data_IF_083136185575
#
_entry.id   IF_083136185575
#
_cell.length_a   1.000
_cell.length_b   1.000
_cell.length_c   1.000
_cell.angle_alpha   90.00
_cell.angle_beta   90.00
_cell.angle_gamma   90.00
#
_symmetry.space_group_name_H-M   'P 1'
#
loop_
_entity.id
_entity.type
_entity.pdbx_description
1 polymer ?
#
# COMPACT_ATOMS: atom_id res chain seq x y z
N UNK A 1 -31.35 42.73 9.61
CA UNK A 1 -32.80 42.31 9.98
C UNK A 1 -32.93 41.16 10.49
N UNK A 2 -33.44 41.07 11.75
CA UNK A 2 -33.81 40.19 12.80
C UNK A 2 -34.22 39.17 12.52
N UNK A 3 -33.70 37.87 12.38
CA UNK A 3 -34.26 36.77 12.36
C UNK A 3 -35.70 36.35 12.38
N UNK A 4 -36.40 36.39 13.14
CA UNK A 4 -37.95 36.14 14.16
C UNK A 4 -38.63 37.06 13.10
N UNK A 5 -38.36 37.43 11.86
CA UNK A 5 -39.82 38.49 11.30
C UNK A 5 -39.97 37.58 10.01
N UNK A 6 -39.14 36.33 9.13
CA UNK A 6 -39.46 35.51 8.36
C UNK A 6 -39.99 33.98 8.81
N UNK A 7 -40.50 33.83 9.99
CA UNK A 7 -40.99 32.42 10.52
C UNK A 7 -42.35 32.50 10.45
N UNK A 8 -43.49 33.74 10.26
CA UNK A 8 -44.54 33.75 10.49
C UNK A 8 -45.22 34.14 9.08
N UNK A 9 -44.75 33.85 7.94
CA UNK A 9 -45.51 33.72 6.77
C UNK A 9 -46.18 32.77 5.74
N UNK A 10 -45.55 31.74 6.02
CA UNK A 10 -45.14 30.62 4.72
C UNK A 10 -45.82 28.99 5.83
N UNK A 11 -45.91 28.95 6.56
CA UNK A 11 -46.45 27.70 7.79
C UNK A 11 -46.40 26.19 6.48
N UNK A 12 -45.27 25.76 5.86
CA UNK A 12 -44.79 24.56 5.85
C UNK A 12 -43.30 24.59 4.51
N UNK A 13 -42.43 23.57 5.27
CA UNK A 13 -41.30 23.11 4.40
C UNK A 13 -41.52 22.96 3.65
N UNK A 14 -40.00 22.99 2.80
CA UNK A 14 -38.96 22.37 1.80
C UNK A 14 -38.01 22.70 1.25
N UNK A 15 -36.86 21.67 0.66
CA UNK A 15 -35.36 21.87 0.60
C UNK A 15 -35.42 22.07 -1.48
N UNK A 16 -34.62 22.44 -1.78
CA UNK A 16 -33.40 21.95 -2.74
C UNK A 16 -32.59 22.96 -3.47
N UNK A 17 -31.13 23.11 -3.33
CA UNK A 17 -29.92 23.15 -3.79
C UNK A 17 -29.96 24.27 -4.77
N UNK A 18 -28.70 24.35 -4.75
CA UNK A 18 -27.40 25.76 -5.64
C UNK A 18 -28.02 26.94 -5.03
N UNK A 19 -27.21 28.38 -5.02
CA UNK A 19 -25.68 28.18 -5.78
C UNK A 19 -24.37 28.80 -4.93
N UNK A 20 -23.17 28.23 -5.82
CA UNK A 20 -21.82 28.31 -5.36
C UNK A 20 -21.19 29.63 -5.45
N UNK A 21 -20.29 30.01 -5.34
CA UNK A 21 -19.37 31.06 -5.44
C UNK A 21 -19.04 32.48 -4.26
N UNK A 22 -18.33 32.39 -3.76
CA UNK A 22 -16.61 31.98 -3.77
C UNK A 22 -15.96 32.86 -3.28
N UNK A 23 -14.97 32.72 -2.20
CA UNK A 23 -13.85 33.70 -2.68
C UNK A 23 -12.87 32.69 -1.60
N UNK A 24 -11.92 32.27 -2.23
CA UNK A 24 -10.54 32.21 -2.36
C UNK A 24 -10.01 33.71 -1.73
N UNK A 25 -9.32 33.62 -0.43
CA UNK A 25 -8.26 34.59 -0.24
C UNK A 25 -6.75 34.16 0.88
N UNK A 26 -6.04 33.51 0.27
CA UNK A 26 -4.85 33.11 0.40
C UNK A 26 -3.98 34.27 1.34
N UNK A 27 -4.30 34.41 2.69
CA UNK A 27 -3.05 34.97 2.97
C UNK A 27 -1.93 34.39 3.85
N UNK A 28 -0.92 34.09 3.53
CA UNK A 28 0.65 34.01 3.89
C UNK A 28 0.71 34.42 5.48
N UNK A 29 0.68 33.56 6.63
CA UNK A 29 1.53 33.62 8.08
C UNK A 29 2.51 32.61 7.77
N UNK A 30 3.74 32.97 7.54
CA UNK A 30 5.09 32.58 7.79
C UNK A 30 5.03 32.23 8.93
N UNK A 31 4.49 31.10 10.05
CA UNK A 31 5.62 30.88 11.21
C UNK A 31 7.13 30.81 11.00
N UNK A 32 8.10 31.59 11.60
CA UNK A 32 9.32 31.70 11.55
C UNK A 32 9.83 30.79 11.83
N UNK A 33 11.13 30.78 11.33
CA UNK A 33 12.57 29.64 11.45
C UNK A 33 12.76 29.32 12.60
N UNK A 34 11.83 28.41 13.66
CA UNK A 34 12.59 28.02 14.60
C UNK A 34 13.69 26.91 14.69
N UNK A 35 14.98 27.23 14.35
CA UNK A 35 16.30 26.05 13.76
C UNK A 35 16.48 25.53 15.25
N UNK A 36 15.38 24.51 15.22
CA UNK A 36 15.68 23.07 16.22
C UNK A 36 17.15 22.92 15.38
N UNK A 37 18.52 23.02 16.06
CA UNK A 37 19.25 22.40 15.38
C UNK A 37 19.28 20.65 14.92
N UNK A 38 19.20 20.08 14.26
CA UNK A 38 19.29 18.08 14.57
C UNK A 38 20.68 18.38 15.44
N UNK A 39 20.31 17.80 16.54
CA UNK A 39 21.31 16.78 17.50
C UNK A 39 21.31 15.44 16.88
N UNK A 40 22.15 14.93 16.34
CA UNK A 40 22.98 14.15 16.55
C UNK A 40 22.05 12.27 16.25
N UNK A 41 21.72 12.25 14.75
CA UNK A 41 22.11 10.25 14.57
C UNK A 41 20.93 10.20 13.03
N UNK A 42 20.65 11.09 12.48
CA UNK A 42 19.98 11.48 11.10
C UNK A 42 21.23 10.53 10.24
N UNK A 43 21.65 9.26 10.43
CA UNK A 43 22.51 8.82 9.47
C UNK A 43 21.15 7.31 9.03
N UNK A 44 20.28 7.33 7.90
CA UNK A 44 19.22 6.55 6.82
C UNK A 44 19.10 6.09 7.58
N UNK A 45 17.89 6.21 7.88
CA UNK A 45 16.97 5.04 8.12
C UNK A 45 16.92 3.61 7.79
N UNK A 46 17.02 3.75 6.33
CA UNK A 46 17.45 2.81 5.08
C UNK A 46 19.05 2.73 4.74
N UNK A 47 19.33 1.22 4.82
CA UNK A 47 20.43 0.87 3.76
C UNK A 47 19.99 0.27 2.92
N UNK A 48 20.69 0.22 1.73
CA UNK A 48 20.19 -0.63 0.54
C UNK A 48 21.92 -0.89 -0.01
N UNK A 49 21.69 -2.54 0.02
CA UNK A 49 23.27 -2.86 -0.69
C UNK A 49 23.00 -3.56 -1.79
N UNK A 50 23.44 -3.37 -3.13
CA UNK A 50 23.74 -4.21 -4.14
C UNK A 50 25.41 -5.13 -4.16
N UNK A 51 24.66 -6.70 -3.59
CA UNK A 51 25.88 -7.24 -3.79
C UNK A 51 26.34 -8.08 -5.19
N UNK A 52 27.42 -7.28 -5.81
CA UNK A 52 27.69 -7.74 -7.06
C UNK A 52 27.79 -8.92 -7.71
N UNK A 53 26.88 -9.75 -8.65
CA UNK A 53 26.58 -11.08 -9.14
C UNK A 53 28.05 -11.34 -9.33
N UNK A 54 27.95 -12.99 -8.82
CA UNK A 54 29.54 -13.77 -9.17
C UNK A 54 29.31 -14.24 -10.52
N UNK A 55 27.67 -14.41 -10.86
CA UNK A 55 27.26 -15.41 -11.69
C UNK A 55 26.91 -14.24 -12.99
N UNK A 56 27.56 -14.32 -13.95
CA UNK A 56 27.70 -13.54 -15.69
C UNK A 56 26.04 -13.22 -16.06
N UNK A 57 25.17 -14.30 -15.80
CA UNK A 57 23.67 -14.23 -16.31
C UNK A 57 23.07 -12.88 -15.37
N UNK A 58 23.51 -12.75 -13.98
CA UNK A 58 22.89 -11.75 -13.25
C UNK A 58 23.23 -10.17 -13.56
N UNK A 59 24.24 -10.11 -14.69
CA UNK A 59 24.46 -8.48 -14.11
C UNK A 59 23.60 -7.45 -15.18
N UNK A 60 22.90 -8.17 -16.00
CA UNK A 60 21.77 -7.12 -16.37
C UNK A 60 20.89 -6.60 -15.40
N UNK A 61 20.29 -7.87 -14.57
CA UNK A 61 19.68 -7.78 -13.30
C UNK A 61 19.83 -6.50 -12.58
N UNK A 62 21.46 -6.44 -12.15
CA UNK A 62 22.33 -6.17 -10.87
C UNK A 62 22.00 -4.46 -11.87
N UNK A 63 22.58 -4.19 -12.94
CA UNK A 63 22.57 -2.88 -13.50
C UNK A 63 21.24 -2.48 -13.25
N UNK A 64 19.80 -3.22 -14.16
CA UNK A 64 18.96 -2.46 -13.76
C UNK A 64 18.26 -2.38 -12.66
N UNK A 65 18.26 -3.30 -11.91
CA UNK A 65 17.91 -2.89 -10.12
C UNK A 65 18.47 -1.24 -10.16
N UNK A 66 19.70 -1.42 -10.12
CA UNK A 66 20.48 -0.10 -9.62
C UNK A 66 20.37 1.14 -10.43
N UNK A 67 20.40 1.00 -11.33
CA UNK A 67 19.97 2.14 -12.69
C UNK A 67 18.85 2.92 -12.44
N UNK A 68 17.36 2.02 -11.93
CA UNK A 68 16.37 2.53 -11.74
C UNK A 68 15.92 2.72 -10.57
N UNK A 69 17.01 3.18 -9.67
CA UNK A 69 16.89 2.56 -8.03
C UNK A 69 15.84 1.98 -7.04
N UNK A 70 15.19 0.55 -7.99
CA UNK A 70 14.26 0.09 -6.83
C UNK A 70 14.54 -0.05 -5.53
N UNK A 71 15.20 -0.95 -5.36
CA UNK A 71 15.72 -1.00 -3.73
C UNK A 71 15.54 0.45 -3.15
N UNK A 72 16.12 1.26 -3.42
CA UNK A 72 15.53 2.70 -2.82
C UNK A 72 14.19 3.32 -2.50
N UNK A 73 13.97 3.14 -3.91
CA UNK A 73 12.42 3.64 -3.72
C UNK A 73 11.82 2.97 -3.18
N UNK A 74 11.62 1.33 -2.58
CA UNK A 74 10.48 0.59 -1.87
C UNK A 74 11.56 1.25 -0.45
N UNK A 75 12.88 1.59 -0.27
CA UNK A 75 13.43 2.03 1.14
C UNK A 75 12.74 3.14 1.16
N UNK A 76 12.37 4.19 0.20
CA UNK A 76 11.87 5.90 0.68
C UNK A 76 10.17 5.42 0.77
N UNK A 77 9.50 4.17 0.70
CA UNK A 77 8.24 3.96 0.86
C UNK A 77 7.95 3.77 2.35
N UNK A 78 8.53 2.96 2.92
CA UNK A 78 9.24 2.26 4.25
C UNK A 78 9.98 2.94 5.07
N UNK A 79 10.66 3.81 4.68
CA UNK A 79 11.26 4.85 5.19
C UNK A 79 10.33 6.06 5.82
N UNK A 80 9.17 6.69 5.24
CA UNK A 80 8.17 7.00 6.05
C UNK A 80 7.58 6.72 6.89
N UNK A 81 8.16 5.74 7.82
CA UNK A 81 7.57 5.18 9.20
C UNK A 81 9.08 4.99 9.47
N UNK A 82 8.96 5.44 11.36
CA UNK A 82 9.99 5.03 12.06
C UNK A 82 10.05 3.77 12.34
N UNK A 83 11.28 3.38 12.22
CA UNK A 83 12.01 2.20 12.01
C UNK A 83 12.32 2.27 13.32
N UNK A 84 12.78 1.44 14.42
CA UNK A 84 13.22 0.91 15.27
C UNK A 84 14.70 0.41 15.62
N UNK A 85 15.00 0.12 14.47
CA UNK A 85 16.61 0.00 13.63
C UNK A 85 16.81 0.18 12.66
N UNK A 86 17.73 0.37 12.14
CA UNK A 86 17.72 0.54 10.63
C UNK A 86 17.74 -0.21 9.88
N UNK A 87 16.73 -0.49 8.86
CA UNK A 87 16.37 -1.51 7.89
C UNK A 87 17.54 -1.64 6.81
N UNK A 88 17.60 -3.17 6.19
CA UNK A 88 18.55 -3.05 5.20
C UNK A 88 17.91 -3.79 3.94
N UNK A 89 17.67 -3.37 2.82
CA UNK A 89 17.31 -4.18 1.47
C UNK A 89 18.74 -4.33 1.04
N UNK A 90 18.65 -5.96 0.67
CA UNK A 90 20.12 -6.18 0.24
C UNK A 90 19.46 -7.19 -1.14
N UNK A 91 20.09 -6.65 -2.25
CA UNK A 91 20.25 -8.04 -3.26
C UNK A 91 21.38 -8.84 -3.75
N UNK A 92 21.42 -9.94 -3.44
CA UNK A 92 22.57 -10.81 -3.69
C UNK A 92 22.16 -12.22 -4.19
N UNK A 93 23.24 -12.85 -4.75
CA UNK A 93 23.21 -14.47 -4.88
C UNK A 93 23.14 -14.98 -3.75
N UNK A 94 21.81 -16.46 -3.87
CA UNK A 94 21.45 -16.74 -2.71
C UNK A 94 21.71 -18.44 -3.29
N UNK A 95 22.86 -18.97 -3.61
CA UNK A 95 23.46 -20.50 -4.40
C UNK A 95 22.11 -21.45 -4.55
N UNK A 96 21.32 -20.43 -5.44
CA UNK A 96 20.65 -21.23 -6.30
C UNK A 96 18.86 -21.42 -5.35
N UNK A 97 18.73 -20.61 -4.46
CA UNK A 97 17.23 -20.68 -3.88
C UNK A 97 17.01 -19.44 -4.44
N UNK A 98 15.68 -19.46 -5.02
CA UNK A 98 14.74 -18.13 -5.88
C UNK A 98 13.71 -18.10 -4.45
N UNK A 99 14.71 -17.48 -3.46
CA UNK A 99 13.37 -16.33 -2.62
C UNK A 99 13.69 -14.77 -2.15
N UNK A 100 13.15 -14.53 -1.48
CA UNK A 100 13.22 -13.18 -0.86
C UNK A 100 13.04 -13.51 0.41
N UNK A 101 13.45 -12.69 1.56
CA UNK A 101 12.86 -12.79 3.22
C UNK A 101 13.89 -11.92 3.81
N UNK A 102 12.74 -11.71 4.95
CA UNK A 102 13.08 -10.74 6.30
C UNK A 102 13.65 -11.20 7.46
N UNK A 103 14.97 -11.27 7.63
CA UNK A 103 16.12 -11.60 9.03
C UNK A 103 15.60 -10.48 9.72
N UNK A 104 14.97 -11.01 10.87
CA UNK A 104 14.91 -9.87 11.89
C UNK A 104 16.54 -10.12 13.01
N UNK A 105 17.24 -10.46 12.85
CA UNK A 105 18.40 -11.10 13.40
C UNK A 105 19.48 -9.77 13.14
N UNK A 106 19.11 -9.44 11.88
CA UNK A 106 20.33 -8.19 11.46
C UNK A 106 19.50 -7.16 10.66
N UNK A 107 17.78 -7.23 11.06
CA UNK A 107 17.30 -5.72 10.13
C UNK A 107 17.41 -5.69 8.81
N UNK A 108 17.26 -6.94 8.19
CA UNK A 108 17.53 -7.15 6.81
C UNK A 108 16.16 -7.93 5.38
N UNK A 109 15.90 -7.06 4.37
CA UNK A 109 14.80 -7.19 3.65
C UNK A 109 16.02 -8.10 2.44
N UNK A 110 16.30 -9.48 2.60
CA UNK A 110 17.04 -10.06 1.27
C UNK A 110 16.22 -10.79 0.12
N UNK A 111 16.88 -9.92 -1.40
CA UNK A 111 15.91 -10.78 -2.42
C UNK A 111 17.18 -11.45 -3.27
N UNK A 112 16.90 -12.07 -3.95
CA UNK A 112 18.16 -13.48 -4.41
C UNK A 112 17.85 -12.86 -5.86
N UNK A 113 18.94 -12.89 -6.73
CA UNK A 113 19.09 -12.53 -8.07
C UNK A 113 18.19 -13.98 -8.90
N UNK A 114 18.40 -14.96 -8.26
CA UNK A 114 17.87 -16.11 -8.62
C UNK A 114 16.27 -16.05 -9.09
N UNK A 115 15.74 -15.12 -7.72
CA UNK A 115 14.11 -14.83 -7.88
C UNK A 115 13.94 -14.19 -8.82
N UNK A 116 14.64 -12.75 -8.81
CA UNK A 116 14.84 -12.31 -9.69
C UNK A 116 14.64 -12.57 -11.28
N UNK A 117 15.75 -13.19 -11.78
CA UNK A 117 15.95 -13.97 -12.54
C UNK A 117 14.45 -14.64 -13.34
N UNK A 118 13.63 -15.44 -12.31
CA UNK A 118 12.72 -15.77 -12.73
C UNK A 118 11.13 -15.12 -13.19
N UNK A 119 11.66 -13.97 -12.34
CA UNK A 119 10.21 -12.72 -12.77
C UNK A 119 10.80 -12.48 -13.94
N UNK A 120 12.34 -11.77 -14.50
CA UNK A 120 12.75 -11.44 -15.35
C UNK A 120 12.47 -12.29 -16.67
N UNK A 121 12.36 -13.91 -16.92
CA UNK A 121 12.40 -14.61 -17.32
C UNK A 121 10.80 -14.79 -17.96
N UNK A 122 9.96 -14.88 -16.78
CA UNK A 122 8.42 -14.70 -16.83
C UNK A 122 8.06 -13.65 -17.35
N UNK A 123 8.40 -12.51 -17.71
CA UNK A 123 8.21 -10.78 -17.82
C UNK A 123 7.64 -10.82 -19.25
N UNK A 124 6.69 -10.54 -20.20
CA UNK A 124 6.44 -10.09 -21.74
C UNK A 124 7.80 -9.34 -22.17
N UNK A 125 8.13 -9.71 -23.26
CA UNK A 125 9.32 -9.03 -23.97
C UNK A 125 8.69 -8.20 -24.93
N UNK A 126 7.61 -8.18 -25.30
CA UNK A 126 6.36 -6.89 -26.07
C UNK A 126 5.52 -6.35 -24.81
N UNK A 127 5.49 -4.94 -24.75
CA UNK A 127 4.39 -4.13 -24.39
C UNK A 127 2.78 -4.62 -24.56
N UNK A 128 2.07 -5.00 -23.15
CA UNK A 128 0.47 -5.50 -23.06
C UNK A 128 -0.14 -4.47 -24.08
N UNK A 129 -1.34 -4.86 -24.39
CA UNK A 129 -2.48 -3.77 -25.31
C UNK A 129 -2.78 -3.08 -23.88
N UNK A 130 -3.09 -3.42 -22.80
CA UNK A 130 -3.35 -2.59 -21.74
C UNK A 130 -2.45 -1.43 -21.31
N UNK A 131 -0.90 -1.27 -22.35
CA UNK A 131 -0.21 0.02 -22.04
C UNK A 131 0.82 -0.41 -21.08
N UNK A 132 0.76 -1.93 -20.21
CA UNK A 132 1.89 -2.27 -19.58
C UNK A 132 3.35 -2.25 -19.79
N UNK A 133 4.11 -2.04 -19.26
CA UNK A 133 5.52 -2.23 -20.28
C UNK A 133 6.41 -3.56 -19.53
N UNK A 134 7.05 -4.19 -20.40
CA UNK A 134 8.16 -4.91 -19.80
C UNK A 134 8.58 -4.79 -18.09
N UNK A 135 9.25 -3.54 -18.22
CA UNK A 135 9.78 -3.24 -16.89
C UNK A 135 8.90 -3.04 -15.83
N UNK A 136 7.87 -2.34 -16.37
CA UNK A 136 6.20 -2.68 -14.93
C UNK A 136 6.02 -4.33 -14.81
N UNK A 137 5.99 -4.71 -15.86
CA UNK A 137 5.92 -6.37 -15.31
C UNK A 137 7.01 -6.68 -14.70
N UNK A 138 8.37 -6.39 -14.66
CA UNK A 138 9.24 -6.83 -13.95
C UNK A 138 9.18 -6.32 -12.58
N UNK A 139 9.59 -4.57 -12.30
CA UNK A 139 9.23 -3.70 -11.20
C UNK A 139 8.11 -4.10 -10.64
N UNK A 140 6.86 -4.03 -10.67
CA UNK A 140 5.76 -4.58 -10.02
C UNK A 140 5.82 -5.72 -8.90
N UNK A 141 5.95 -6.95 -9.58
CA UNK A 141 6.39 -8.04 -8.43
C UNK A 141 7.26 -7.82 -7.90
N UNK A 142 8.60 -7.24 -7.89
CA UNK A 142 9.50 -6.88 -7.26
C UNK A 142 9.34 -6.05 -5.89
N UNK A 143 8.22 -4.62 -6.47
CA UNK A 143 8.21 -4.13 -5.36
C UNK A 143 7.08 -4.82 -4.33
N UNK A 144 6.33 -5.62 -4.95
CA UNK A 144 5.49 -6.28 -4.19
C UNK A 144 5.56 -7.27 -3.22
N UNK A 145 6.93 -8.01 -3.52
CA UNK A 145 7.48 -8.86 -2.89
C UNK A 145 8.61 -8.51 -1.61
N UNK A 146 8.58 -7.19 -2.12
CA UNK A 146 10.09 -6.94 -1.13
C UNK A 146 8.80 -5.40 0.25
N UNK A 147 7.70 -5.48 0.07
CA UNK A 147 7.04 -4.69 0.62
C UNK A 147 6.48 -5.82 1.86
N UNK A 148 5.92 -7.24 0.92
CA UNK A 148 5.38 -8.08 1.96
C UNK A 148 6.29 -8.27 2.82
N UNK A 149 7.38 -8.88 2.25
CA UNK A 149 8.68 -9.17 3.53
C UNK A 149 8.85 -7.97 4.45
N UNK A 150 8.67 -6.59 4.27
CA UNK A 150 8.92 -5.43 4.97
C UNK A 150 8.01 -5.77 6.05
N UNK A 151 6.66 -6.43 5.52
CA UNK A 151 5.20 -6.66 6.28
C UNK A 151 5.77 -7.26 7.83
N UNK A 152 6.54 -8.30 7.87
CA UNK A 152 7.15 -8.88 8.44
C UNK A 152 7.75 -8.27 10.14
N UNK A 153 8.18 -6.98 9.54
CA UNK A 153 8.33 -5.97 10.87
C UNK A 153 7.12 -5.88 11.98
N UNK A 154 6.07 -6.25 11.05
CA UNK A 154 4.72 -6.17 12.35
C UNK A 154 4.60 -7.41 14.09
N UNK A 155 5.81 -8.34 13.60
CA UNK A 155 5.79 -9.50 14.76
C UNK A 155 6.87 -8.41 15.83
N UNK A 156 7.53 -7.27 15.63
CA UNK A 156 8.40 -6.83 16.45
C UNK A 156 6.76 -5.49 17.42
N UNK A 157 5.89 -5.10 17.20
CA UNK A 157 5.47 -4.28 17.75
C UNK A 157 5.00 -5.01 19.39
N UNK A 158 4.98 -6.15 19.34
CA UNK A 158 4.67 -6.47 20.37
C UNK A 158 5.44 -6.30 21.76
N UNK A 159 7.04 -6.19 21.53
CA UNK A 159 8.06 -6.07 22.23
C UNK A 159 9.26 -4.61 21.76
N UNK A 160 8.58 -4.23 20.93
CA UNK A 160 8.82 -2.73 20.58
C UNK A 160 8.25 -1.26 20.19
N UNK A 161 8.36 -0.61 21.03
CA UNK A 161 7.44 1.00 20.70
C UNK A 161 7.62 1.32 19.54
N UNK A 162 8.37 1.31 19.25
CA UNK A 162 8.74 1.91 17.98
C UNK A 162 8.23 1.25 16.70
N UNK A 163 8.19 0.06 16.59
CA UNK A 163 7.66 -0.81 15.57
C UNK A 163 6.25 -0.57 15.66
N UNK A 164 5.35 -0.60 16.79
CA UNK A 164 4.28 -0.07 17.12
C UNK A 164 3.85 1.63 16.34
N UNK A 165 4.64 2.41 16.60
CA UNK A 165 4.60 3.81 16.24
C UNK A 165 4.39 3.67 14.59
N UNK A 166 5.02 3.09 14.16
CA UNK A 166 5.30 2.83 12.33
C UNK A 166 3.92 2.26 12.11
N UNK A 167 3.75 1.43 13.03
CA UNK A 167 1.81 0.35 12.45
C UNK A 167 0.96 1.27 12.95
N UNK A 168 0.72 2.11 13.70
CA UNK A 168 0.15 3.49 14.06
C UNK A 168 0.28 4.55 13.15
N UNK A 169 1.26 4.71 12.10
CA UNK A 169 1.86 5.53 11.49
C UNK A 169 0.95 4.88 10.15
N UNK A 170 1.11 3.93 10.04
CA UNK A 170 0.52 3.06 8.66
C UNK A 170 -1.00 2.84 8.61
N UNK A 171 -1.57 3.02 9.97
CA UNK A 171 -2.95 2.60 10.14
C UNK A 171 -3.92 4.39 9.81
N UNK A 172 -3.10 5.33 10.32
CA UNK A 172 -3.26 6.67 10.25
C UNK A 172 -3.42 7.01 8.57
N UNK A 173 -2.48 6.45 7.85
CA UNK A 173 -2.52 6.63 6.59
C UNK A 173 -3.46 5.85 5.66
N UNK A 174 -3.74 4.43 6.19
CA UNK A 174 -5.58 4.02 5.85
C UNK A 174 -5.92 5.12 5.63
N UNK A 175 -6.70 5.29 7.06
CA UNK A 175 -7.41 5.80 7.49
C UNK A 175 -7.63 7.99 6.66
N UNK A 176 -6.63 8.36 6.86
CA UNK A 176 -6.64 9.51 5.64
C UNK A 176 -6.57 9.55 4.64
N UNK A 177 -6.70 8.25 3.88
CA UNK A 177 -6.94 8.21 2.44
C UNK A 177 -8.72 7.35 2.12
N UNK A 178 -8.77 6.59 3.23
CA UNK A 178 -10.58 6.33 3.70
C UNK A 178 -11.10 7.49 3.17
N UNK A 179 -10.56 8.49 4.64
CA UNK A 179 -11.13 9.41 4.87
C UNK A 179 -11.55 10.60 3.28
N UNK A 180 -10.55 10.67 2.41
CA UNK A 180 -10.60 11.42 1.34
C UNK A 180 -11.18 10.87 -0.05
N UNK A 181 -11.39 9.66 0.23
CA UNK A 181 -12.63 8.55 -1.03
C UNK A 181 -13.91 8.38 -0.29
N UNK A 182 -14.00 8.55 0.59
CA UNK A 182 -15.65 8.68 1.56
C UNK A 182 -15.82 10.14 1.16
N UNK A 183 -15.28 11.10 1.65
CA UNK A 183 -15.71 12.36 1.18
C UNK A 183 -16.17 12.64 -0.66
N UNK A 184 -15.32 12.15 -1.13
CA UNK A 184 -15.29 12.58 -2.74
C UNK A 184 -16.38 11.72 -3.38
N UNK A 185 -16.76 10.26 -2.81
CA UNK A 185 -17.93 9.68 -3.00
C UNK A 185 -19.46 10.04 -2.66
N UNK A 186 -19.02 10.69 -1.34
CA UNK A 186 -20.30 10.96 -0.53
C UNK A 186 -21.02 10.21 0.46
N UNK A 187 -19.95 8.71 0.62
CA UNK A 187 -20.50 7.90 1.51
C UNK A 187 -19.74 6.28 1.26
N UNK A 188 -19.92 5.51 2.04
CA UNK A 188 -19.35 4.35 1.79
C UNK A 188 -20.43 3.27 2.10
N UNK A 189 -20.56 1.92 1.35
CA UNK A 189 -21.64 0.85 1.66
C UNK A 189 -20.52 -0.07 2.30
N UNK A 190 -19.03 -0.24 1.64
CA UNK A 190 -18.32 -1.55 2.22
C UNK A 190 -16.85 -0.83 1.77
N UNK A 191 -16.38 -1.57 2.78
CA UNK A 191 -14.51 -1.46 2.43
C UNK A 191 -13.82 -2.90 2.88
N UNK A 192 -13.09 -3.41 1.27
CA UNK A 192 -12.55 -4.53 1.34
C UNK A 192 -11.24 -4.69 2.10
N UNK A 193 -10.39 -5.45 2.61
CA UNK A 193 -9.68 -6.04 2.84
C UNK A 193 -9.38 -7.23 2.23
N UNK A 194 -7.86 -6.97 1.33
CA UNK A 194 -7.62 -8.42 0.44
C UNK A 194 -6.06 -7.77 0.29
N UNK A 195 -5.32 -8.63 -0.36
CA UNK A 195 -3.81 -8.97 -0.29
C UNK A 195 -3.18 -9.09 0.78
N UNK A 196 -1.98 -9.35 1.09
CA UNK A 196 -1.30 -10.01 2.13
C UNK A 196 -1.37 -9.62 3.56
N UNK A 197 -0.99 -8.14 3.72
CA UNK A 197 -1.66 -7.58 4.83
C UNK A 197 -3.21 -7.80 5.25
N UNK A 198 -4.82 -7.27 4.41
CA UNK A 198 -5.41 -7.11 4.54
C UNK A 198 -6.16 -8.40 4.91
N UNK A 199 -5.59 -9.22 3.94
CA UNK A 199 -6.23 -11.08 4.58
C UNK A 199 -5.17 -11.24 5.92
N UNK A 200 -4.57 -11.10 6.29
CA UNK A 200 -3.34 -12.11 6.93
C UNK A 200 -3.45 -11.35 8.48
N UNK A 201 -3.24 -10.24 8.12
CA UNK A 201 -3.10 -9.16 9.89
C UNK A 201 -4.17 -8.77 10.39
N UNK A 202 -4.81 -9.74 11.19
CA UNK A 202 -6.17 -9.60 12.11
C UNK A 202 -5.53 -8.07 12.96
N UNK A 203 -5.28 -7.86 13.46
CA UNK A 203 -4.60 -7.02 14.42
C UNK A 203 -5.12 -5.48 13.67
N UNK A 204 -4.22 -5.38 12.61
CA UNK A 204 -4.46 -4.37 11.43
C UNK A 204 -6.15 -3.88 11.01
N UNK A 205 -5.86 -4.96 10.79
CA UNK A 205 -7.64 -4.86 10.49
C UNK A 205 -8.91 -3.87 11.35
N UNK A 206 -8.32 -4.58 12.79
CA UNK A 206 -9.02 -4.26 13.86
C UNK A 206 -8.85 -3.04 13.96
N UNK A 207 -7.66 -2.23 14.19
CA UNK A 207 -6.90 -0.74 14.11
C UNK A 207 -7.42 0.15 12.99
N UNK A 208 -7.66 -0.14 11.58
CA UNK A 208 -8.24 0.40 10.87
C UNK A 208 -9.75 0.42 11.26
N UNK A 209 -10.34 -0.22 11.66
CA UNK A 209 -12.28 -0.43 11.22
C UNK A 209 -12.10 0.51 13.04
N UNK A 210 -11.35 0.78 13.90
CA UNK A 210 -11.53 1.31 14.72
C UNK A 210 -11.37 2.79 14.82
N UNK A 211 -10.32 2.82 14.25
CA UNK A 211 -10.02 4.58 13.74
C UNK A 211 -11.00 4.98 12.43
N UNK A 212 -11.97 3.80 11.62
CA UNK A 212 -12.95 4.55 10.79
C UNK A 212 -14.05 4.22 11.76
N UNK A 213 -14.80 4.34 12.69
CA UNK A 213 -15.41 4.01 13.69
C UNK A 213 -16.63 5.70 13.44
N UNK A 214 -15.73 6.60 13.19
CA UNK A 214 -16.45 8.41 12.52
C UNK A 214 -17.46 7.67 11.00
N UNK A 215 -17.18 7.09 10.48
CA UNK A 215 -17.80 6.48 8.96
C UNK A 215 -18.95 5.50 9.76
N UNK A 216 -18.84 4.86 10.30
CA UNK A 216 -20.10 3.94 10.97
C UNK A 216 -19.85 2.42 10.99
N UNK A 217 -18.32 2.04 11.22
CA UNK A 217 -17.84 1.13 11.29
C UNK A 217 -17.96 0.43 12.77
N UNK A 218 -18.59 -1.06 12.68
CA UNK A 218 -18.47 -1.41 13.88
C UNK A 218 -17.51 -2.49 13.86
N UNK A 219 -16.75 -2.95 14.40
CA UNK A 219 -15.84 -3.96 14.46
C UNK A 219 -16.48 -5.38 15.23
N UNK A 220 -17.27 -6.49 14.53
CA UNK A 220 -17.09 -7.83 15.02
C UNK A 220 -15.81 -8.36 15.13
N UNK A 221 -15.22 -8.43 16.63
CA UNK A 221 -13.81 -8.98 16.55
C UNK A 221 -13.90 -10.30 16.59
N UNK A 222 -14.88 -11.42 16.97
CA UNK A 222 -14.91 -12.63 16.66
C UNK A 222 -15.07 -12.80 15.09
N UNK A 223 -15.61 -12.52 14.80
CA UNK A 223 -15.69 -12.65 12.84
C UNK A 223 -13.84 -12.14 12.43
N UNK A 224 -13.31 -10.99 12.84
CA UNK A 224 -12.16 -10.67 12.55
C UNK A 224 -10.97 -11.77 12.80
N UNK A 225 -11.02 -12.13 13.94
CA UNK A 225 -10.42 -13.39 14.43
C UNK A 225 -10.77 -14.81 13.89
N UNK A 226 -11.53 -15.01 13.19
CA UNK A 226 -11.74 -15.97 12.24
C UNK A 226 -11.33 -15.60 10.97
N UNK A 227 -11.13 -14.44 10.45
CA UNK A 227 -10.39 -13.99 9.14
C UNK A 227 -11.81 -13.62 8.15
N UNK A 228 -12.60 -13.40 8.63
CA UNK A 228 -14.14 -12.83 7.80
C UNK A 228 -15.20 -14.05 7.23
N UNK A 229 -15.81 -14.33 6.42
CA UNK A 229 -15.46 -12.72 5.47
C UNK A 229 -16.19 -11.60 5.80
N UNK A 230 -16.99 -11.65 6.39
CA UNK A 230 -17.61 -9.79 7.09
C UNK A 230 -16.80 -10.03 8.31
N UNK A 231 -16.32 -8.81 8.63
CA UNK A 231 -15.45 -8.60 9.50
C UNK A 231 -15.94 -7.17 10.08
N UNK A 232 -17.32 -6.48 10.25
CA UNK A 232 -17.78 -5.79 10.60
C UNK A 232 -19.06 -6.50 10.88
N UNK A 233 -20.24 -5.71 12.22
CA UNK A 233 -21.53 -6.02 12.28
C UNK A 233 -22.64 -4.46 12.55
N UNK A 234 -23.76 -4.83 12.74
CA UNK A 234 -24.72 -3.77 12.99
C UNK A 234 -24.96 -3.22 11.46
N UNK A 235 -25.70 -2.10 11.29
CA UNK A 235 -26.36 -1.76 10.55
C UNK A 235 -25.85 -0.94 9.68
N UNK A 236 -24.08 -0.22 9.71
CA UNK A 236 -23.13 0.79 9.21
C UNK A 236 -23.06 -0.24 8.14
N UNK A 237 -21.74 0.15 7.11
CA UNK A 237 -20.99 -0.33 5.73
C UNK A 237 -20.19 -1.70 6.37
N UNK A 238 -19.94 -2.06 5.52
CA UNK A 238 -20.01 -3.44 5.45
C UNK A 238 -18.20 -3.58 5.70
N UNK A 239 -17.22 -4.30 5.90
CA UNK A 239 -16.01 -4.92 5.92
C UNK A 239 -16.14 -6.26 5.82
N UNK A 240 -15.41 -6.34 4.34
CA UNK A 240 -14.88 -7.56 3.94
C UNK A 240 -13.63 -8.00 3.87
N UNK A 241 -13.29 -9.31 4.02
CA UNK A 241 -11.78 -10.01 4.04
C UNK A 241 -12.13 -10.74 2.69
N UNK A 242 -11.93 -10.17 1.36
CA UNK A 242 -12.16 -11.47 0.01
C UNK A 242 -10.50 -11.57 -0.25
N UNK A 243 -9.90 -12.73 -0.02
CA UNK A 243 -8.72 -13.51 -0.88
C UNK A 243 -8.75 -12.51 -2.22
N UNK A 244 -7.46 -12.20 -2.84
CA UNK A 244 -7.08 -12.20 -4.17
C UNK A 244 -7.17 -13.28 -4.97
N UNK A 245 -7.42 -13.54 -5.36
CA UNK A 245 -7.57 -14.41 -6.69
C UNK A 245 -6.43 -13.92 -8.21
N UNK A 246 -5.39 -13.60 -7.72
CA UNK A 246 -4.44 -12.69 -8.64
C UNK A 246 -4.12 -13.78 -9.46
N UNK A 247 -3.79 -15.20 -9.57
CA UNK A 247 -3.66 -16.33 -10.45
C UNK A 247 -4.93 -16.17 -11.59
N UNK A 248 -5.82 -16.54 -10.91
CA UNK A 248 -7.43 -16.49 -12.05
C UNK A 248 -7.72 -15.47 -12.78
N UNK A 249 -7.40 -14.17 -12.37
CA UNK A 249 -7.35 -13.66 -12.92
C UNK A 249 -6.52 -13.21 -13.94
N UNK A 250 -4.80 -13.77 -13.86
CA UNK A 250 -4.14 -13.58 -14.78
C UNK A 250 -4.47 -15.15 -15.46
N UNK A 251 -5.00 -16.31 -15.42
CA UNK A 251 -5.71 -16.94 -16.00
C UNK A 251 -6.84 -16.70 -16.76
N UNK A 252 -7.63 -16.22 -16.13
CA UNK A 252 -8.86 -15.68 -17.72
C UNK A 252 -8.09 -14.77 -18.49
N UNK A 253 -6.84 -13.61 -17.88
CA UNK A 253 -6.94 -12.57 -19.10
C UNK A 253 -5.61 -13.37 -19.93
N UNK A 254 -5.33 -14.21 -19.77
CA UNK A 254 -4.44 -15.32 -20.79
C UNK A 254 -5.04 -16.01 -21.62
N UNK A 255 -6.07 -16.50 -21.19
CA UNK A 255 -7.17 -17.20 -22.08
C UNK A 255 -7.94 -16.45 -22.95
N UNK A 256 -8.16 -15.26 -22.70
CA UNK A 256 -9.03 -14.16 -23.90
C UNK A 256 -8.01 -13.85 -24.38
N UNK A 257 -6.71 -13.26 -24.29
CA UNK A 257 -5.69 -12.84 -25.32
C UNK A 257 -5.30 -14.48 -26.16
N UNK A 258 -5.24 -15.65 -25.34
CA UNK A 258 -5.17 -16.73 -26.71
C UNK A 258 -6.02 -16.71 -27.69
N UNK A 259 -7.43 -16.40 -26.96
CA UNK A 259 -8.49 -16.65 -27.83
C UNK A 259 -8.87 -15.54 -28.36
N UNK A 260 -7.94 -14.53 -28.70
CA UNK A 260 -8.09 -13.21 -29.55
C UNK A 260 -6.29 -13.40 -30.65
N UNK A 261 -5.37 -13.65 -30.32
CA UNK A 261 -4.36 -14.70 -31.06
C UNK A 261 -4.83 -15.44 -32.18
N UNK A 262 -5.74 -16.35 -31.86
CA UNK A 262 -6.55 -17.12 -32.51
C UNK A 262 -7.33 -17.37 -33.52
N UNK A 263 -7.97 -15.68 -33.52
CA UNK A 263 -9.00 -15.40 -34.00
C UNK A 263 -8.52 -14.55 -34.88
N UNK A 264 -6.90 -13.64 -35.35
CA UNK A 264 -6.82 -13.04 -36.10
C UNK A 264 -6.00 -13.55 -37.44
N UNK A 265 -6.64 -14.15 -38.62
CA UNK A 265 -6.51 -14.42 -39.90
C UNK A 265 -4.55 -14.30 -39.65
N UNK A 266 -3.85 -15.35 -40.43
CA UNK A 266 -2.43 -14.72 -40.69
C UNK A 266 -2.26 -14.30 -41.90
N UNK A 267 -2.23 -12.92 -41.91
CA UNK A 267 -1.89 -11.74 -42.93
C UNK A 267 -0.68 -12.29 -43.57
#
# INVERSE_FOLDING_TARGET
MSPANLERLTGTRMPVRAWHIGILLAATVLPGSASAGPSGRDGERIRVVYVAPKTAAYREIYDGMREHKVLERVGAIIGLVRLPNRLTYRLTECSGERNAWYAPENWSVTVCYELLDSIVQAAPRTKSPAGVTRQDAIHGPVFQILLHESSHLRSLAATDPDAQRAIDLFVYRIERELGSLVAALGGLDALIFTGGIGENDVATRAEVLRGAAWAGFELDAVANASGGPQVTRGPGPAAWVIPADEEMTIARGTCEALAQVQREPAS
#
